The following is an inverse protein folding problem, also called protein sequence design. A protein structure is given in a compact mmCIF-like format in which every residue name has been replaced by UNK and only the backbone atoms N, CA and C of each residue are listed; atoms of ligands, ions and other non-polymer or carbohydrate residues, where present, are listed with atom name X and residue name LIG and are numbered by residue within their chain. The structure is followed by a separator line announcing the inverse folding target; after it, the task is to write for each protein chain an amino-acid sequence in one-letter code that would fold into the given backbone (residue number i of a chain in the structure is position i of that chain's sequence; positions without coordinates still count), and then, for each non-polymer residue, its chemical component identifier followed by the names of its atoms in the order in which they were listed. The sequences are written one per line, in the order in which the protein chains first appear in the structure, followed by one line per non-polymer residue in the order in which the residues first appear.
data_IF_824930796204
#
_entry.id   IF_824930796204
#
_cell.length_a   1.000
_cell.length_b   1.000
_cell.length_c   1.000
_cell.angle_alpha   90.00
_cell.angle_beta   90.00
_cell.angle_gamma   90.00
#
_symmetry.space_group_name_H-M   'P 1'
#
loop_
_entity.id
_entity.type
_entity.pdbx_description
1 polymer ?
#
# COMPACT_ATOMS: atom_id res chain seq x y z
N UNK A 1 -4.89 14.99 24.41
CA UNK A 1 -5.98 15.35 23.30
C UNK A 1 -5.39 13.88 23.10
N UNK A 2 -6.79 13.06 21.92
CA UNK A 2 -6.76 11.64 21.11
C UNK A 2 -5.54 11.94 20.05
N UNK A 3 -5.37 10.74 19.54
CA UNK A 3 -4.99 10.09 19.06
C UNK A 3 -5.40 10.34 17.49
N UNK A 4 -4.66 10.54 16.77
CA UNK A 4 -4.96 10.73 14.79
C UNK A 4 -5.55 9.60 14.29
N UNK A 5 -6.19 9.21 13.56
CA UNK A 5 -6.25 8.09 12.96
C UNK A 5 -5.00 7.24 12.19
N UNK A 6 -3.88 8.28 11.41
CA UNK A 6 -2.56 7.47 11.75
C UNK A 6 -1.91 6.78 12.87
N UNK A 7 -2.14 7.31 13.98
CA UNK A 7 -1.37 6.94 15.35
C UNK A 7 -2.24 5.89 15.90
N UNK A 8 -3.95 6.01 15.54
CA UNK A 8 -4.26 4.81 15.95
C UNK A 8 -3.93 3.52 15.42
N UNK A 9 -3.78 3.61 13.95
CA UNK A 9 -3.63 2.41 13.33
C UNK A 9 -2.12 2.12 13.23
N UNK A 10 -1.17 2.86 13.34
CA UNK A 10 0.47 2.65 13.71
C UNK A 10 0.34 2.19 15.41
N UNK A 11 -0.10 2.52 16.47
CA UNK A 11 0.07 2.31 17.62
C UNK A 11 -0.67 0.93 17.82
N UNK A 12 -1.61 0.60 16.80
CA UNK A 12 -2.37 -0.81 17.26
C UNK A 12 -1.66 -2.34 16.29
N UNK A 13 -0.79 -1.44 15.21
CA UNK A 13 0.06 -2.72 14.44
C UNK A 13 1.36 -2.91 15.35
N UNK A 14 1.90 -1.80 16.00
CA UNK A 14 3.31 -1.94 16.71
C UNK A 14 2.83 -2.79 18.46
N UNK A 15 1.27 -3.36 18.11
CA UNK A 15 0.82 -3.88 19.81
C UNK A 15 1.37 -2.71 21.00
N UNK A 16 0.73 -1.95 20.37
CA UNK A 16 1.19 -0.54 21.99
C UNK A 16 -0.11 0.11 22.14
N UNK A 17 -0.43 0.68 23.24
CA UNK A 17 -1.23 1.48 23.75
C UNK A 17 -1.53 2.72 23.07
N UNK A 18 -0.11 3.58 22.68
CA UNK A 18 -0.21 4.96 22.43
C UNK A 18 0.98 4.99 21.58
N UNK A 19 0.80 5.91 20.41
CA UNK A 19 2.03 6.52 19.73
C UNK A 19 2.03 7.43 19.53
N UNK A 20 3.22 8.47 19.13
CA UNK A 20 2.84 9.58 18.66
C UNK A 20 3.76 10.34 17.59
N UNK A 21 3.27 11.39 16.84
CA UNK A 21 4.14 11.79 15.84
C UNK A 21 5.46 11.78 15.77
N UNK A 22 6.68 11.69 14.88
CA UNK A 22 7.50 11.58 14.91
C UNK A 22 8.68 10.43 15.52
N UNK A 23 7.97 9.48 16.46
CA UNK A 23 8.25 8.29 16.77
C UNK A 23 8.77 7.27 16.14
N UNK A 24 9.26 6.76 16.00
CA UNK A 24 9.67 5.28 15.14
C UNK A 24 9.19 3.70 15.96
N UNK A 25 8.71 3.23 15.02
CA UNK A 25 7.80 2.05 15.62
C UNK A 25 8.40 0.99 14.56
N UNK A 26 8.01 -0.67 15.43
CA UNK A 26 8.09 -1.74 14.33
C UNK A 26 6.60 -2.13 14.26
N UNK A 27 6.46 -2.41 13.26
CA UNK A 27 4.51 -2.43 12.54
C UNK A 27 4.68 -4.08 12.43
N UNK A 28 3.55 -4.74 12.73
CA UNK A 28 2.85 -5.38 11.70
C UNK A 28 1.92 -5.15 10.56
N UNK A 29 3.11 -5.84 9.80
CA UNK A 29 1.68 -5.73 8.21
C UNK A 29 0.69 -6.62 7.95
N UNK A 30 -0.30 -6.24 7.87
CA UNK A 30 -1.45 -7.00 7.62
C UNK A 30 -1.59 -7.28 6.33
N UNK A 31 -1.18 -6.59 4.89
CA UNK A 31 -1.24 -6.82 3.94
C UNK A 31 -0.31 -5.91 3.04
N UNK A 32 0.49 -7.21 2.29
CA UNK A 32 1.83 -6.86 1.14
C UNK A 32 1.31 -6.88 0.04
N UNK A 33 0.77 -5.50 -1.06
CA UNK A 33 0.87 -5.73 -2.30
C UNK A 33 2.17 -5.13 -3.58
N UNK A 34 1.81 -6.28 -4.31
CA UNK A 34 3.53 -6.32 -5.00
C UNK A 34 2.30 -6.08 -6.57
N UNK A 35 3.02 -5.53 -7.50
CA UNK A 35 2.82 -5.49 -8.94
C UNK A 35 4.01 -6.10 -10.09
N UNK A 36 3.54 -6.03 -11.45
CA UNK A 36 4.59 -6.74 -11.96
C UNK A 36 5.72 -5.72 -12.18
N UNK A 37 5.28 -4.33 -12.26
CA UNK A 37 7.20 -3.98 -12.33
C UNK A 37 7.84 -4.49 -11.47
N UNK A 38 7.74 -4.93 -10.09
CA UNK A 38 8.67 -5.26 -8.77
C UNK A 38 8.50 -6.39 -8.21
N UNK A 39 7.40 -7.27 -8.38
CA UNK A 39 7.41 -8.49 -7.97
C UNK A 39 8.68 -9.48 -8.51
N UNK A 40 8.70 -9.40 -9.58
CA UNK A 40 9.71 -10.24 -9.85
C UNK A 40 11.08 -10.02 -9.96
N UNK A 41 11.77 -8.37 -9.42
CA UNK A 41 12.67 -8.24 -8.73
C UNK A 41 12.81 -8.75 -7.56
N UNK A 42 11.67 -8.19 -6.41
CA UNK A 42 11.67 -8.65 -4.93
C UNK A 42 11.48 -9.73 -4.29
N UNK A 43 10.98 -11.03 -5.20
CA UNK A 43 11.15 -12.77 -5.23
C UNK A 43 12.87 -12.82 -5.31
N UNK A 44 13.45 -12.33 -6.74
CA UNK A 44 14.85 -12.40 -6.93
C UNK A 44 15.15 -12.50 -5.92
N UNK A 45 15.53 -10.82 -5.21
CA UNK A 45 15.84 -10.56 -3.86
C UNK A 45 16.00 -11.18 -2.88
N UNK A 46 14.32 -11.87 -2.73
CA UNK A 46 14.00 -12.84 -1.74
C UNK A 46 15.21 -14.08 -1.54
N UNK A 47 15.45 -14.63 -2.69
CA UNK A 47 16.26 -15.92 -3.02
C UNK A 47 17.91 -15.65 -2.53
N UNK A 48 17.82 -13.93 -3.16
CA UNK A 48 19.47 -13.67 -2.93
C UNK A 48 20.08 -13.98 -1.59
N UNK A 49 18.95 -13.32 -0.84
CA UNK A 49 18.90 -12.84 0.54
C UNK A 49 18.90 -14.00 1.26
N UNK A 50 18.57 -15.45 0.94
CA UNK A 50 18.76 -16.81 1.68
C UNK A 50 17.02 -17.04 2.17
N UNK A 51 16.22 -16.27 1.53
CA UNK A 51 14.60 -16.30 2.01
C UNK A 51 13.58 -17.27 1.06
N UNK A 52 13.97 -18.24 2.13
CA UNK A 52 13.13 -19.42 0.97
C UNK A 52 11.41 -19.46 0.72
N UNK A 53 11.29 -18.55 2.33
CA UNK A 53 9.87 -18.70 2.22
C UNK A 53 9.27 -17.27 2.65
N UNK A 54 8.06 -17.09 2.99
CA UNK A 54 7.75 -15.72 3.13
C UNK A 54 7.46 -15.78 4.44
N UNK A 55 6.77 -14.66 5.46
CA UNK A 55 6.59 -14.92 6.62
C UNK A 55 4.90 -15.18 6.59
N UNK A 56 3.87 -14.64 5.84
CA UNK A 56 2.91 -15.47 5.74
C UNK A 56 2.29 -15.12 4.23
N UNK A 57 2.21 -16.11 3.43
CA UNK A 57 1.89 -16.16 1.91
C UNK A 57 0.61 -15.39 1.71
N UNK A 58 -0.82 -15.76 3.16
CA UNK A 58 -1.82 -15.44 2.77
C UNK A 58 -1.78 -13.76 3.03
N UNK A 59 -1.02 -13.32 3.40
CA UNK A 59 -0.85 -11.76 3.54
C UNK A 59 -0.08 -11.10 2.62
N UNK A 60 -0.20 -11.75 1.05
CA UNK A 60 0.80 -11.44 0.37
C UNK A 60 -0.24 -11.12 -1.18
N UNK A 61 -0.68 -10.12 -1.27
CA UNK A 61 -1.22 -9.99 -3.21
C UNK A 61 -0.59 -9.54 -4.15
N UNK A 62 -0.51 -10.29 -5.36
CA UNK A 62 0.33 -10.00 -6.70
C UNK A 62 -1.08 -9.58 -7.74
N UNK A 63 -0.57 -8.74 -8.20
CA UNK A 63 -1.35 -8.14 -9.13
C UNK A 63 -0.57 -8.16 -11.00
N UNK A 64 -0.92 -8.59 -11.54
CA UNK A 64 -0.27 -8.34 -13.04
C UNK A 64 -1.32 -6.62 -13.75
N UNK A 65 -1.02 -5.92 -14.04
CA UNK A 65 -1.82 -4.42 -14.12
C UNK A 65 -1.34 -3.58 -14.93
N UNK A 66 0.17 -3.41 -14.82
CA UNK A 66 0.81 -1.96 -15.54
C UNK A 66 1.47 -2.82 -16.70
N UNK A 67 1.69 -3.83 -17.36
CA UNK A 67 1.85 -3.97 -18.74
C UNK A 67 1.14 -4.97 -18.92
N UNK A 68 -0.14 -4.83 -19.26
CA UNK A 68 -1.38 -5.23 -19.96
C UNK A 68 -2.13 -4.98 -20.61
N UNK A 69 -1.79 -5.32 -22.14
CA UNK A 69 -1.04 -6.52 -22.46
C UNK A 69 0.54 -6.72 -22.41
N UNK A 70 1.26 -7.82 -22.49
CA UNK A 70 2.86 -7.56 -22.33
C UNK A 70 3.55 -6.49 -23.66
N UNK A 71 3.86 -5.65 -23.13
CA UNK A 71 4.45 -4.54 -24.39
C UNK A 71 5.28 -5.11 -25.09
N UNK A 72 6.03 -6.00 -24.79
CA UNK A 72 7.70 -6.61 -25.16
C UNK A 72 7.67 -7.76 -24.43
N UNK A 73 8.51 -8.79 -25.14
CA UNK A 73 9.21 -9.97 -24.88
C UNK A 73 9.04 -10.04 -23.24
N UNK A 74 10.21 -9.07 -23.10
CA UNK A 74 11.19 -8.94 -21.87
C UNK A 74 9.79 -9.01 -20.57
N UNK A 75 8.44 -7.69 -21.47
CA UNK A 75 7.76 -7.95 -20.22
C UNK A 75 6.80 -9.33 -20.35
N UNK A 76 6.61 -10.30 -21.25
CA UNK A 76 5.96 -11.34 -20.69
C UNK A 76 6.90 -12.12 -19.98
N UNK A 77 8.08 -12.14 -20.28
CA UNK A 77 9.23 -12.97 -19.10
C UNK A 77 9.01 -12.68 -18.27
N UNK A 78 8.60 -11.71 -18.10
CA UNK A 78 8.87 -11.13 -16.43
C UNK A 78 7.49 -11.39 -15.56
N UNK A 79 5.88 -11.14 -16.52
CA UNK A 79 4.58 -11.56 -15.76
C UNK A 79 4.92 -13.27 -15.74
N UNK A 80 5.77 -14.44 -16.51
CA UNK A 80 5.78 -15.79 -16.75
C UNK A 80 6.69 -16.22 -15.21
N UNK A 81 7.76 -15.40 -15.11
CA UNK A 81 8.54 -15.33 -13.70
C UNK A 81 7.32 -14.95 -12.57
N UNK A 82 6.93 -14.04 -12.85
CA UNK A 82 6.24 -13.26 -11.22
C UNK A 82 4.97 -14.79 -11.04
N UNK A 83 4.46 -15.81 -12.11
CA UNK A 83 3.55 -16.97 -11.85
C UNK A 83 4.23 -18.03 -11.01
N UNK A 84 5.61 -18.29 -12.21
CA UNK A 84 6.55 -19.37 -11.14
C UNK A 84 7.02 -18.88 -9.74
N UNK A 85 7.23 -17.81 -9.48
CA UNK A 85 7.01 -17.36 -8.13
C UNK A 85 6.11 -17.21 -7.02
N UNK A 86 4.98 -16.79 -7.77
CA UNK A 86 3.69 -16.97 -7.29
C UNK A 86 3.28 -18.32 -6.59
N UNK A 87 3.52 -19.30 -7.05
CA UNK A 87 3.36 -20.76 -7.09
C UNK A 87 4.52 -21.44 -6.49
N UNK A 88 5.68 -20.85 -6.36
CA UNK A 88 6.79 -21.38 -5.66
C UNK A 88 7.00 -20.75 -4.08
N UNK A 89 6.29 -20.42 -4.27
CA UNK A 89 5.85 -19.08 -2.27
C UNK A 89 5.09 -19.39 -2.02
N UNK A 90 3.72 -20.57 -2.53
CA UNK A 90 3.01 -20.09 -1.99
C UNK A 90 1.67 -19.16 -2.10
N UNK A 91 1.73 -17.87 -2.59
CA UNK A 91 1.19 -17.16 -2.03
C UNK A 91 -0.25 -17.23 -3.23
N UNK A 92 -1.57 -17.40 -2.38
CA UNK A 92 -2.96 -17.82 -2.46
C UNK A 92 -3.74 -16.67 -2.79
N UNK A 93 -3.23 -15.31 -2.84
CA UNK A 93 -3.94 -14.01 -3.66
C UNK A 93 -3.26 -13.99 -4.67
N UNK A 94 -3.11 -14.20 -6.20
CA UNK A 94 -2.62 -13.54 -7.42
C UNK A 94 -3.74 -13.36 -8.67
N UNK A 95 -3.92 -12.38 -8.98
CA UNK A 95 -4.67 -11.81 -10.09
C UNK A 95 -4.01 -11.61 -11.39
N UNK A 96 -4.32 -12.00 -12.22
CA UNK A 96 -3.57 -11.74 -13.56
C UNK A 96 -3.77 -11.29 -14.44
N UNK A 97 -3.07 -10.83 -15.32
CA UNK A 97 -3.49 -10.24 -16.67
C UNK A 97 -4.53 -9.80 -16.87
N UNK A 98 -5.13 -8.48 -16.24
CA UNK A 98 -6.84 -8.15 -17.42
C UNK A 98 -7.78 -8.33 -16.02
N UNK A 99 -7.44 -8.50 -14.90
CA UNK A 99 -8.46 -9.05 -13.36
C UNK A 99 -8.46 -6.88 -13.13
N UNK A 100 -7.53 -6.02 -13.38
CA UNK A 100 -8.13 -4.86 -13.23
C UNK A 100 -6.69 -4.42 -12.31
N UNK A 101 -7.14 -2.68 -12.15
CA UNK A 101 -5.63 -2.01 -11.52
C UNK A 101 -5.62 -2.75 -9.95
N UNK A 102 -4.50 -2.24 -9.19
CA UNK A 102 -4.38 -3.10 -8.42
C UNK A 102 -4.94 -2.54 -7.07
N UNK A 103 -4.87 -1.04 -7.12
CA UNK A 103 -5.61 0.03 -6.18
C UNK A 103 -7.23 0.11 -5.90
N UNK A 104 -8.03 -0.41 -7.15
CA UNK A 104 -9.37 -0.72 -7.16
C UNK A 104 -9.45 -1.90 -7.32
N UNK A 105 -9.37 -2.85 -7.58
CA UNK A 105 -9.17 -4.45 -7.25
C UNK A 105 -9.36 -5.15 -5.93
N UNK A 106 -8.03 -3.98 -5.39
CA UNK A 106 -7.75 -4.65 -3.54
C UNK A 106 -9.09 -4.38 -2.92
N UNK A 107 -9.81 -3.35 -2.61
CA UNK A 107 -11.20 -3.10 -2.00
C UNK A 107 -11.89 -3.77 -2.61
N UNK A 108 -11.79 -4.09 -4.10
CA UNK A 108 -13.24 -4.45 -4.74
C UNK A 108 -13.24 -5.89 -4.18
N UNK A 109 -12.63 -6.81 -3.76
CA UNK A 109 -12.34 -8.10 -3.66
C UNK A 109 -12.12 -8.34 -2.23
N UNK A 110 -12.33 -7.04 -1.33
CA UNK A 110 -12.52 -7.58 0.03
C UNK A 110 -11.01 -7.73 0.86
N UNK A 111 -9.80 -6.94 0.00
CA UNK A 111 -8.92 -7.59 0.68
C UNK A 111 -8.30 -5.82 1.64
N UNK A 112 -9.12 -4.91 1.16
CA UNK A 112 -8.54 -3.65 2.03
C UNK A 112 -10.27 -3.11 3.70
N UNK A 113 -9.46 -3.55 4.85
CA UNK A 113 -10.37 -2.88 5.70
C UNK A 113 -9.83 -2.36 6.48
N UNK A 114 -11.10 -1.54 7.28
CA UNK A 114 -10.47 -0.18 8.02
C UNK A 114 -9.34 -0.74 9.55
N UNK A 115 -8.48 0.22 9.66
CA UNK A 115 -7.89 -0.10 10.98
C UNK A 115 -6.92 -1.08 9.87
N UNK A 116 -6.73 -1.65 9.11
CA UNK A 116 -5.47 -2.23 8.51
C UNK A 116 -4.14 -1.83 8.27
N UNK A 117 -2.98 -1.89 8.25
CA UNK A 117 -1.67 -0.99 7.59
C UNK A 117 -1.50 -2.23 7.02
N UNK A 118 -1.62 -1.83 5.21
CA UNK A 118 -1.31 -1.99 4.12
C UNK A 118 -0.03 -1.51 3.32
N UNK A 119 0.81 -2.18 3.05
CA UNK A 119 2.17 -2.04 2.32
C UNK A 119 2.12 -2.06 0.67
N UNK A 120 2.74 -1.59 -0.49
CA UNK A 120 2.57 -1.64 -1.57
C UNK A 120 4.04 -1.22 -2.43
N UNK A 121 4.78 -2.05 -3.20
CA UNK A 121 5.30 -1.51 -4.19
C UNK A 121 4.67 0.09 -5.32
N UNK A 122 4.20 0.46 -4.81
CA UNK A 122 3.21 1.40 -5.93
C UNK A 122 3.26 2.43 -4.67
N UNK A 123 3.26 3.76 -5.53
CA UNK A 123 3.31 5.14 -4.65
C UNK A 123 1.65 5.20 -4.38
N UNK A 124 0.49 4.86 -5.02
CA UNK A 124 -0.56 4.90 -4.84
C UNK A 124 -1.20 4.02 -3.71
N UNK A 125 -0.55 3.33 -3.27
CA UNK A 125 -1.31 2.34 -1.71
C UNK A 125 -2.14 3.25 -0.76
N UNK A 126 -1.69 4.71 -0.55
CA UNK A 126 -2.60 5.40 0.23
C UNK A 126 -3.49 5.60 -0.36
N UNK A 127 -4.45 5.00 -1.70
CA UNK A 127 -5.72 5.01 -1.87
C UNK A 127 -6.64 4.17 -0.70
N UNK A 128 -5.87 3.39 0.01
CA UNK A 128 -6.49 2.42 0.92
C UNK A 128 -6.66 3.44 2.09
N UNK A 129 -6.61 4.47 2.11
CA UNK A 129 -7.19 5.38 3.15
C UNK A 129 -8.30 6.10 3.45
N UNK A 130 -8.91 5.81 1.84
CA UNK A 130 -10.43 5.96 1.80
C UNK A 130 -11.09 5.07 3.21
N UNK A 131 -11.00 3.59 3.02
CA UNK A 131 -11.38 2.71 3.66
C UNK A 131 -11.10 2.57 5.04
N UNK A 132 -10.57 3.96 5.69
CA UNK A 132 -10.15 3.77 7.24
C UNK A 132 -8.42 3.19 7.04
N UNK A 133 -7.91 2.49 6.45
CA UNK A 133 -6.52 1.82 6.31
C UNK A 133 -5.84 2.82 6.30
N UNK A 134 -4.60 2.15 6.93
CA UNK A 134 -2.99 2.72 6.52
C UNK A 134 -2.84 2.23 5.08
N UNK A 135 -2.33 3.00 4.31
CA UNK A 135 -1.49 2.84 2.99
C UNK A 135 -0.29 3.41 2.78
N UNK A 136 0.59 2.70 2.60
CA UNK A 136 1.67 3.41 2.27
C UNK A 136 2.78 2.69 0.70
N UNK A 137 3.12 3.36 0.11
CA UNK A 137 3.92 2.91 -0.76
C UNK A 137 5.51 2.53 -0.03
N UNK A 138 6.39 1.48 -0.60
CA UNK A 138 7.52 1.48 -0.06
C UNK A 138 8.44 1.02 -1.00
N UNK A 139 9.90 0.72 -0.78
CA UNK A 139 10.43 0.11 -2.00
C UNK A 139 11.04 -0.78 -1.98
N UNK A 140 11.41 -1.96 -2.83
CA UNK A 140 11.36 -2.93 -2.94
C UNK A 140 12.47 -3.87 -1.86
N UNK A 141 13.96 -2.87 -1.13
CA UNK A 141 14.11 -3.19 -0.08
C UNK A 141 13.19 -3.81 1.30
N UNK A 142 12.37 -2.53 1.12
CA UNK A 142 11.86 -2.88 2.25
C UNK A 142 9.88 -3.75 2.49
N UNK A 143 10.34 -4.30 0.60
CA UNK A 143 9.11 -5.17 0.89
C UNK A 143 9.72 -6.38 0.75
N UNK A 144 11.06 -6.64 0.57
CA UNK A 144 11.88 -7.83 0.93
C UNK A 144 11.70 -8.45 2.62
N UNK A 145 12.24 -7.40 3.00
CA UNK A 145 11.97 -7.31 4.46
C UNK A 145 10.68 -7.43 4.71
N UNK A 146 9.74 -6.72 4.51
CA UNK A 146 8.17 -7.15 5.12
C UNK A 146 7.96 -8.53 4.61
N UNK A 147 7.89 -8.74 3.45
CA UNK A 147 7.65 -10.33 3.25
C UNK A 147 8.65 -11.45 4.22
N UNK A 148 9.73 -11.17 4.38
CA UNK A 148 10.35 -12.26 5.10
C UNK A 148 10.26 -11.74 6.24
N UNK A 149 9.86 -10.78 7.27
CA UNK A 149 9.39 -10.87 8.36
C UNK A 149 8.36 -10.71 9.09
N UNK A 150 6.69 -9.88 8.35
CA UNK A 150 5.67 -9.17 8.64
C UNK A 150 5.77 -8.13 9.27
N UNK A 151 7.03 -7.41 8.89
CA UNK A 151 7.13 -6.44 9.72
C UNK A 151 7.43 -4.94 8.70
N UNK A 152 8.08 -4.34 9.58
CA UNK A 152 8.23 -2.81 8.89
C UNK A 152 8.35 -1.71 10.00
N UNK A 153 9.52 -0.72 9.83
CA UNK A 153 9.99 0.28 10.64
C UNK A 153 8.97 0.95 10.30
N UNK A 154 8.35 1.96 10.91
CA UNK A 154 7.67 2.92 10.67
C UNK A 154 7.94 4.55 11.82
N UNK A 155 7.72 5.79 10.88
CA UNK A 155 8.14 7.23 11.55
C UNK A 155 6.72 7.38 11.25
N UNK A 156 5.59 7.39 12.83
CA UNK A 156 4.76 8.07 13.06
C UNK A 156 4.86 9.60 12.38
N UNK A 157 4.12 9.47 11.30
CA UNK A 157 3.15 10.77 10.61
C UNK A 157 2.42 11.72 11.71
N UNK A 158 2.63 12.99 11.21
CA UNK A 158 1.93 14.44 11.68
C UNK A 158 1.00 14.11 10.83
N UNK A 159 -0.14 14.38 11.44
CA UNK A 159 -1.16 15.10 10.26
C UNK A 159 -1.86 16.45 9.89
N UNK A 160 -2.41 16.40 9.23
CA UNK A 160 -2.99 17.54 8.39
C UNK A 160 -4.56 17.28 8.42
N UNK A 161 -5.08 17.80 9.01
CA UNK A 161 -6.60 17.66 8.90
C UNK A 161 -7.68 18.58 8.10
N UNK A 162 -7.86 17.84 7.05
CA UNK A 162 -8.85 18.43 5.47
C UNK A 162 -10.41 18.30 6.44
N UNK A 163 -10.88 19.61 6.98
CA UNK A 163 -12.25 19.30 7.31
C UNK A 163 -12.88 19.77 6.03
N UNK A 164 -13.74 19.89 5.55
CA UNK A 164 -14.73 19.59 4.28
C UNK A 164 -16.11 19.46 4.59
N UNK A 165 -16.65 20.86 4.21
CA UNK A 165 -17.67 21.21 4.83
C UNK A 165 -18.43 21.59 3.14
N UNK A 166 -20.14 21.27 3.47
CA UNK A 166 -21.06 21.68 2.22
C UNK A 166 -20.97 20.55 1.70
N UNK A 167 -21.73 20.81 0.52
CA UNK A 167 -22.18 19.79 -1.03
C UNK A 167 -21.45 20.43 -1.67
N UNK A 168 -21.07 19.03 -2.40
CA UNK A 168 -20.61 19.46 -3.93
C UNK A 168 -21.61 20.22 -5.49
N UNK A 169 -21.62 21.34 -5.55
CA UNK A 169 -22.09 21.29 -6.66
C UNK A 169 -22.24 20.92 -7.94
N UNK A 170 -23.72 21.18 -8.70
CA UNK A 170 -23.63 20.05 -9.98
C UNK A 170 -22.12 19.66 -10.63
N UNK A 171 -22.05 19.04 -11.06
CA UNK A 171 -21.08 18.60 -12.06
C UNK A 171 -19.66 19.10 -11.65
N UNK A 172 -19.57 19.37 -9.95
CA UNK A 172 -17.96 19.02 -9.14
C UNK A 172 -17.85 17.89 -8.86
N UNK A 173 -17.05 17.38 -8.64
CA UNK A 173 -16.53 15.60 -8.08
C UNK A 173 -15.55 15.52 -6.75
N UNK A 174 -15.21 14.64 -6.78
CA UNK A 174 -14.06 14.51 -5.33
C UNK A 174 -13.03 14.68 -6.39
N UNK A 175 -12.49 14.47 -7.84
CA UNK A 175 -11.60 14.67 -8.69
C UNK A 175 -11.31 15.94 -8.67
N UNK A 176 -11.97 17.29 -8.47
CA UNK A 176 -12.11 18.66 -8.42
C UNK A 176 -11.38 18.96 -7.01
N UNK A 177 -12.16 18.00 -6.23
CA UNK A 177 -11.60 18.84 -5.20
C UNK A 177 -10.00 18.73 -4.40
N UNK A 178 -10.02 17.44 -4.74
CA UNK A 178 -8.44 16.90 -4.53
C UNK A 178 -7.21 18.00 -5.35
N UNK A 179 -7.78 17.96 -7.05
CA UNK A 179 -7.09 19.06 -7.85
C UNK A 179 -7.10 20.26 -7.35
N UNK A 180 -8.41 20.90 -6.84
CA UNK A 180 -7.60 22.25 -6.03
C UNK A 180 -7.17 22.21 -4.44
N UNK A 181 -7.15 21.37 -4.13
CA UNK A 181 -6.17 21.51 -2.76
C UNK A 181 -4.62 21.29 -3.28
N UNK A 182 -4.68 20.56 -4.24
CA UNK A 182 -2.99 20.24 -4.84
C UNK A 182 -2.68 21.27 -5.52
N UNK A 183 -3.72 22.26 -5.98
CA UNK A 183 -3.17 23.65 -6.56
C UNK A 183 -3.38 24.38 -5.86
N UNK A 184 -4.18 24.32 -4.40
CA UNK A 184 -3.96 25.44 -3.44
C UNK A 184 -2.51 25.14 -2.68
N UNK A 185 -1.97 23.78 -2.30
CA UNK A 185 -1.33 23.85 -0.82
C UNK A 185 0.18 23.35 -1.97
N UNK A 186 0.07 22.78 -3.29
CA UNK A 186 1.13 22.42 -3.87
C UNK A 186 2.10 21.00 -3.75
N UNK A 187 2.67 20.40 -4.91
CA UNK A 187 2.96 19.26 -3.79
C UNK A 187 4.14 18.34 -3.22
N UNK A 188 4.37 19.39 -2.39
CA UNK A 188 5.46 19.06 -0.98
C UNK A 188 4.50 19.56 -0.05
N UNK A 189 3.48 20.07 0.16
CA UNK A 189 2.21 20.19 1.22
C UNK A 189 2.44 19.30 2.28
N UNK A 190 1.88 18.02 1.88
CA UNK A 190 1.92 16.75 3.14
C UNK A 190 3.39 15.45 2.93
N UNK A 191 4.16 16.86 2.65
CA UNK A 191 5.69 15.58 2.73
C UNK A 191 5.75 15.31 4.55
N UNK A 192 6.55 13.87 4.72
CA UNK A 192 6.17 13.11 5.87
C UNK A 192 4.91 13.26 6.88
N UNK A 193 3.83 13.36 6.08
CA UNK A 193 2.20 13.66 6.77
C UNK A 193 1.19 12.99 6.15
N UNK A 194 0.11 12.67 7.03
CA UNK A 194 -0.80 12.11 6.51
C UNK A 194 -2.20 12.77 6.44
N UNK A 195 -2.59 12.81 5.43
CA UNK A 195 -3.59 13.37 5.10
C UNK A 195 -4.67 12.97 5.46
N UNK A 196 -5.91 13.33 6.62
CA UNK A 196 -7.06 13.27 6.92
C UNK A 196 -7.79 13.66 6.31
N UNK A 197 -9.37 13.42 6.19
CA UNK A 197 -9.87 13.81 5.85
C UNK A 197 -11.47 13.63 6.07
N UNK A 198 -12.09 14.83 6.89
CA UNK A 198 -13.64 14.04 7.03
C UNK A 198 -14.19 15.64 7.25
N UNK A 199 -15.38 15.81 8.02
CA UNK A 199 -16.52 17.05 7.30
C UNK A 199 -17.60 16.65 7.04
#
# INVERSE_FOLDING_TARGET
MGMTLAERILAKAAGREQVTAGEFVVADIDLALLHDIFAAQVFDLLRDVGVGRLFDPTRTVVVIDHLVPAPSVEAASVHQRIREHVSRLGITTFYDAGEGICHQLLPERGHVRPGMLIVGTDSHTTTYGALGAGGTGIGTSEMVYALATGRLWFRVPETIRFELTGDLLPAVSWKDVILYLAGRFGADAAQYRAMEFGG
#
